data_IF_942834937877
#
_entry.id   IF_942834937877
#
_cell.length_a   1.000
_cell.length_b   1.000
_cell.length_c   1.000
_cell.angle_alpha   90.00
_cell.angle_beta   90.00
_cell.angle_gamma   90.00
#
_symmetry.space_group_name_H-M   'P 1'
#
loop_
_entity.id
_entity.type
_entity.pdbx_description
1 polymer ?
#
# COMPACT_ATOMS: atom_id res chain seq x y z
N UNK A 1 28.57 63.26 41.11
CA UNK A 1 28.89 62.31 39.54
C UNK A 1 29.43 60.94 39.59
N UNK A 2 28.79 59.99 39.82
CA UNK A 2 29.24 58.70 39.99
C UNK A 2 27.77 57.82 39.75
N UNK A 3 27.93 56.50 38.80
CA UNK A 3 27.02 56.26 37.83
C UNK A 3 26.28 55.24 38.29
N UNK A 4 25.02 54.79 38.25
CA UNK A 4 24.23 53.56 38.56
C UNK A 4 24.74 52.77 37.48
N UNK A 5 25.24 50.95 38.23
CA UNK A 5 24.66 50.01 37.29
C UNK A 5 24.43 48.74 38.43
N UNK A 6 22.93 48.93 38.31
CA UNK A 6 21.88 47.85 38.45
C UNK A 6 22.18 46.68 37.32
N UNK A 7 22.74 45.31 38.12
CA UNK A 7 22.65 44.44 37.43
C UNK A 7 21.86 43.51 37.94
N UNK A 8 21.06 43.22 36.25
CA UNK A 8 19.15 42.80 35.93
C UNK A 8 20.16 41.29 35.71
N UNK A 9 19.93 40.01 36.17
CA UNK A 9 20.53 38.51 35.99
C UNK A 9 18.99 38.24 35.12
N UNK A 10 18.78 37.97 34.12
CA UNK A 10 17.82 37.16 33.36
C UNK A 10 17.91 35.24 33.73
N UNK A 11 17.16 34.96 34.56
CA UNK A 11 16.60 33.12 34.43
C UNK A 11 16.22 32.90 32.98
N UNK A 12 17.29 32.25 32.49
CA UNK A 12 16.73 31.24 31.41
C UNK A 12 16.36 30.44 32.07
N UNK A 13 14.97 29.93 32.36
CA UNK A 13 14.57 28.23 31.89
C UNK A 13 14.13 28.16 31.00
N UNK A 14 15.49 27.08 30.56
CA UNK A 14 15.08 26.30 28.90
C UNK A 14 14.01 25.64 29.28
N UNK A 15 12.66 25.45 29.05
CA UNK A 15 12.03 24.49 29.02
C UNK A 15 12.20 23.91 27.20
N UNK A 16 13.09 23.17 26.94
CA UNK A 16 12.96 22.64 25.98
C UNK A 16 11.81 21.42 25.78
N UNK A 17 10.79 22.03 25.44
CA UNK A 17 9.59 21.24 24.95
C UNK A 17 9.79 20.88 23.55
N UNK A 18 10.53 20.69 22.81
CA UNK A 18 10.28 20.53 21.57
C UNK A 18 9.26 19.55 20.95
N UNK A 19 7.82 19.97 21.15
CA UNK A 19 6.81 19.64 20.40
C UNK A 19 6.99 19.09 18.97
N UNK A 20 7.10 17.98 18.55
CA UNK A 20 7.18 17.54 17.57
C UNK A 20 5.47 18.28 16.60
N UNK A 21 5.79 19.47 15.33
CA UNK A 21 4.70 19.91 14.44
C UNK A 21 4.11 18.82 14.15
N UNK A 22 2.85 17.99 14.41
CA UNK A 22 2.22 16.85 13.80
C UNK A 22 1.30 17.86 12.56
N UNK A 23 1.73 18.09 11.20
CA UNK A 23 0.95 17.37 9.81
C UNK A 23 0.28 18.76 10.00
N UNK A 24 0.21 20.44 10.80
CA UNK A 24 -0.87 20.98 10.66
C UNK A 24 -0.83 21.77 9.11
N UNK A 25 -0.60 21.62 7.71
CA UNK A 25 -0.33 22.69 6.81
C UNK A 25 0.15 21.79 5.50
N UNK A 26 -0.08 20.69 5.23
CA UNK A 26 0.42 19.90 4.22
C UNK A 26 -1.12 20.06 3.05
N UNK A 27 -0.97 20.43 1.78
CA UNK A 27 -2.08 20.36 0.69
C UNK A 27 -2.18 18.72 0.58
N UNK A 28 -4.16 18.66 0.77
CA UNK A 28 -4.34 17.25 0.67
C UNK A 28 -5.16 17.49 -0.62
N UNK A 29 -4.95 16.88 -1.75
CA UNK A 29 -4.65 15.04 -1.72
C UNK A 29 -2.80 15.64 -1.68
N UNK A 30 -1.96 14.81 -1.53
CA UNK A 30 -0.50 14.60 -1.63
C UNK A 30 0.09 13.04 -1.76
N UNK A 31 0.64 12.81 -2.27
CA UNK A 31 1.72 11.58 -2.36
C UNK A 31 2.90 11.75 -2.10
N UNK A 32 3.92 10.62 -1.56
CA UNK A 32 5.55 10.32 -1.70
C UNK A 32 5.62 9.00 -2.14
N UNK A 33 6.59 8.76 -2.84
CA UNK A 33 7.03 7.80 -3.14
C UNK A 33 8.52 7.24 -2.12
N UNK A 34 7.99 7.46 -0.93
CA UNK A 34 8.80 6.98 0.28
C UNK A 34 10.49 6.89 -0.16
N UNK A 35 10.92 8.36 -0.60
CA UNK A 35 12.56 8.09 -1.67
C UNK A 35 13.70 8.23 -0.52
N UNK A 36 13.44 8.33 1.28
CA UNK A 36 14.32 8.50 2.24
C UNK A 36 13.22 8.50 3.47
N UNK A 37 14.23 8.74 4.48
CA UNK A 37 13.92 8.14 5.62
C UNK A 37 12.82 9.53 6.48
N UNK A 38 12.83 10.40 6.25
CA UNK A 38 11.84 11.12 6.29
C UNK A 38 10.05 11.05 5.99
N UNK A 39 9.72 10.62 4.85
CA UNK A 39 8.83 10.26 4.65
C UNK A 39 8.30 8.52 5.23
N UNK A 40 9.17 7.93 4.69
CA UNK A 40 9.04 6.59 5.47
C UNK A 40 9.21 6.62 7.15
N UNK A 41 9.64 7.41 7.53
CA UNK A 41 9.33 7.83 9.45
C UNK A 41 7.51 8.32 9.32
N UNK A 42 7.68 9.20 8.90
CA UNK A 42 5.93 9.88 8.84
C UNK A 42 4.97 8.69 8.59
N UNK A 43 5.40 8.19 7.46
CA UNK A 43 4.05 6.97 7.35
C UNK A 43 3.92 5.76 8.56
N UNK A 44 5.23 5.13 8.80
CA UNK A 44 5.79 4.04 9.61
C UNK A 44 4.90 4.77 11.07
N UNK A 45 4.43 5.66 11.13
CA UNK A 45 3.94 6.23 12.14
C UNK A 45 2.97 6.25 12.28
N UNK A 46 1.92 6.75 10.99
CA UNK A 46 0.89 6.84 10.86
C UNK A 46 0.29 5.60 11.20
N UNK A 47 1.20 4.48 10.18
CA UNK A 47 1.05 2.72 10.34
C UNK A 47 0.41 2.17 11.68
N UNK A 48 1.88 2.33 12.46
CA UNK A 48 1.77 2.06 13.83
C UNK A 48 0.58 2.73 14.70
N UNK A 49 0.11 4.07 14.66
CA UNK A 49 -0.88 4.48 15.28
C UNK A 49 -2.19 4.14 15.06
N UNK A 50 -2.41 3.36 13.49
CA UNK A 50 -3.66 2.50 13.08
C UNK A 50 -3.29 0.97 13.16
N UNK A 51 -2.70 0.54 14.18
CA UNK A 51 -2.15 -0.34 14.58
C UNK A 51 -1.82 -1.95 13.30
N UNK A 52 -0.83 -1.23 12.23
CA UNK A 52 -0.29 -1.94 11.52
C UNK A 52 0.20 -2.90 11.93
N UNK A 53 0.59 -4.55 11.37
CA UNK A 53 1.72 -4.88 11.73
C UNK A 53 2.82 -4.84 11.71
N UNK A 54 3.77 -5.56 11.79
CA UNK A 54 5.12 -5.67 11.00
C UNK A 54 5.57 -4.12 10.46
N UNK A 55 5.48 -3.09 11.10
CA UNK A 55 5.72 -2.10 10.37
C UNK A 55 7.23 -1.51 10.25
N UNK A 56 8.27 -2.12 11.48
CA UNK A 56 9.67 -1.95 11.38
C UNK A 56 10.09 -2.80 9.97
N UNK A 57 9.67 -3.82 9.70
CA UNK A 57 9.83 -4.99 8.70
C UNK A 57 9.40 -4.14 7.08
N UNK A 58 8.09 -3.88 7.59
CA UNK A 58 7.93 -2.69 6.20
C UNK A 58 8.86 -1.29 6.05
N UNK A 59 9.14 -0.77 7.34
CA UNK A 59 9.99 0.28 7.48
C UNK A 59 11.43 -0.45 6.95
N UNK A 60 12.12 -1.26 6.83
CA UNK A 60 13.55 -1.86 6.36
C UNK A 60 13.11 -2.35 4.75
N UNK A 61 11.78 -2.35 4.43
CA UNK A 61 11.59 -3.04 2.98
C UNK A 61 12.07 -1.72 2.15
N UNK A 62 11.30 -0.53 2.71
CA UNK A 62 10.88 0.90 2.49
C UNK A 62 12.21 1.70 2.54
N UNK A 63 12.89 1.47 3.14
CA UNK A 63 14.21 2.49 3.69
C UNK A 63 15.61 1.40 2.47
N UNK A 64 15.73 0.23 2.09
CA UNK A 64 16.54 -0.82 1.73
C UNK A 64 16.21 -0.16 -0.10
N UNK A 65 14.92 -0.58 -0.87
CA UNK A 65 14.28 -0.02 -1.79
C UNK A 65 14.72 1.61 -1.99
N UNK A 66 14.28 2.52 -0.77
CA UNK A 66 14.35 3.91 -1.39
C UNK A 66 16.26 4.59 -1.08
N UNK A 67 17.37 3.72 -0.86
CA UNK A 67 18.83 3.63 -0.67
C UNK A 67 19.33 2.65 -2.07
N UNK A 68 18.55 2.24 -2.39
CA UNK A 68 19.18 1.74 -3.60
C UNK A 68 18.73 1.67 -4.88
N UNK A 69 17.47 1.32 -5.43
CA UNK A 69 16.59 1.33 -6.38
C UNK A 69 16.01 2.75 -6.17
N UNK A 70 15.47 3.65 -5.15
CA UNK A 70 15.28 5.08 -5.21
C UNK A 70 16.01 5.91 -5.58
N UNK A 71 17.32 5.88 -5.06
CA UNK A 71 19.01 6.30 -4.81
C UNK A 71 18.93 6.53 -6.55
N UNK A 72 19.23 5.35 -7.47
CA UNK A 72 19.45 5.29 -8.75
C UNK A 72 18.16 6.04 -9.53
N UNK A 73 16.92 5.81 -9.22
CA UNK A 73 15.76 6.50 -9.93
C UNK A 73 15.57 8.28 -9.24
N UNK A 74 16.17 8.71 -8.55
CA UNK A 74 16.38 9.86 -8.09
C UNK A 74 14.83 10.02 -7.33
N UNK A 75 14.37 9.31 -6.70
CA UNK A 75 13.09 9.44 -6.04
C UNK A 75 13.42 10.64 -4.73
N UNK A 76 12.34 11.45 -4.73
CA UNK A 76 12.25 12.41 -3.66
C UNK A 76 11.83 11.75 -2.27
N UNK A 77 12.48 12.53 -1.04
CA UNK A 77 11.98 12.50 0.14
C UNK A 77 11.01 12.96 0.54
N UNK A 78 9.83 13.49 -0.04
CA UNK A 78 9.22 14.81 0.18
C UNK A 78 7.81 14.47 -0.33
N UNK A 79 6.99 14.80 0.25
CA UNK A 79 5.48 15.17 0.02
C UNK A 79 5.02 15.92 -1.61
N UNK A 80 4.14 15.48 -2.37
CA UNK A 80 4.04 16.46 -3.93
C UNK A 80 2.44 16.11 -4.13
N UNK A 81 2.38 16.40 -4.65
CA UNK A 81 0.58 16.81 -5.95
C UNK A 81 0.41 15.39 -6.40
N UNK A 82 -0.24 14.44 -6.44
CA UNK A 82 -0.22 12.95 -6.87
C UNK A 82 -0.67 13.22 -8.29
N UNK A 83 -1.14 14.02 -9.09
CA UNK A 83 -1.07 14.21 -10.42
C UNK A 83 0.09 14.30 -11.00
N UNK A 84 1.38 14.76 -10.25
CA UNK A 84 2.68 15.30 -10.93
C UNK A 84 3.69 13.89 -10.98
N UNK A 85 3.64 13.16 -9.56
CA UNK A 85 4.35 11.73 -8.84
C UNK A 85 4.55 11.00 -10.59
N UNK A 86 5.74 11.16 -10.80
CA UNK A 86 6.24 10.54 -12.44
C UNK A 86 7.56 9.11 -11.90
N UNK A 87 7.41 8.37 -11.11
CA UNK A 87 8.95 7.14 -11.08
C UNK A 87 9.64 6.79 -12.42
N UNK A 88 11.08 7.53 -12.55
CA UNK A 88 11.48 6.35 -13.27
C UNK A 88 11.38 5.08 -13.40
N UNK A 89 10.92 3.93 -13.43
CA UNK A 89 10.47 2.97 -13.38
C UNK A 89 12.28 1.86 -13.53
N UNK A 90 12.33 1.82 -15.00
CA UNK A 90 13.52 1.55 -15.19
C UNK A 90 14.36 1.68 -13.99
N UNK A 91 14.96 3.00 -13.88
CA UNK A 91 16.16 3.11 -13.09
C UNK A 91 15.71 2.50 -11.51
N UNK A 92 14.72 2.29 -11.50
CA UNK A 92 13.91 1.44 -10.18
C UNK A 92 14.64 0.08 -10.16
N UNK A 93 14.25 -0.50 -11.19
CA UNK A 93 14.61 -1.46 -11.25
C UNK A 93 16.33 -1.94 -11.34
N UNK A 94 16.93 -1.28 -12.42
CA UNK A 94 18.05 -1.24 -12.71
C UNK A 94 19.16 -1.16 -10.84
N UNK A 95 18.25 -0.19 -10.53
CA UNK A 95 18.78 -0.02 -9.07
C UNK A 95 18.94 -1.39 -8.17
N UNK A 96 17.41 -1.73 -8.13
CA UNK A 96 17.57 -2.93 -7.31
C UNK A 96 18.42 -4.30 -8.08
N UNK A 97 18.26 -4.28 -8.99
CA UNK A 97 19.42 -5.62 -9.76
C UNK A 97 20.79 -5.51 -9.51
N UNK A 98 21.01 -4.49 -9.17
CA UNK A 98 22.26 -4.14 -8.98
C UNK A 98 23.05 -4.16 -7.80
N UNK A 99 21.93 -4.38 -6.66
CA UNK A 99 22.24 -4.76 -4.83
C UNK A 99 21.46 -5.95 -4.56
N UNK A 100 20.65 -6.78 -5.59
CA UNK A 100 19.67 -7.53 -4.80
C UNK A 100 19.80 -8.54 -6.68
N UNK A 101 19.80 -9.75 -6.03
CA UNK A 101 19.60 -10.57 -7.12
C UNK A 101 17.86 -11.93 -6.72
N UNK A 102 17.26 -10.86 -6.33
CA UNK A 102 16.43 -11.40 -6.25
C UNK A 102 15.13 -10.22 -6.20
N UNK A 103 13.78 -10.62 -6.86
CA UNK A 103 12.61 -9.30 -6.48
C UNK A 103 12.22 -8.68 -5.35
N UNK A 104 11.96 -7.62 -5.39
CA UNK A 104 11.20 -7.04 -3.86
C UNK A 104 10.30 -7.15 -3.60
N UNK A 105 9.52 -6.76 -2.77
CA UNK A 105 7.91 -6.65 -2.64
C UNK A 105 7.31 -5.91 -3.72
N UNK A 106 6.04 -6.57 -3.42
CA UNK A 106 5.20 -6.28 -4.48
C UNK A 106 3.88 -5.38 -3.79
N UNK A 107 2.66 -4.98 -4.31
CA UNK A 107 1.26 -4.74 -3.58
C UNK A 107 0.57 -5.94 -2.74
N UNK A 108 0.49 -6.87 -3.17
CA UNK A 108 0.08 -8.16 -2.71
C UNK A 108 0.80 -8.58 -0.91
N UNK A 109 2.26 -8.55 -1.07
CA UNK A 109 2.92 -8.92 -0.50
C UNK A 109 3.08 -8.07 0.92
N UNK A 110 3.22 -6.36 0.11
CA UNK A 110 3.54 -5.46 0.92
C UNK A 110 2.20 -5.05 1.87
N UNK A 111 0.49 -5.18 1.52
CA UNK A 111 -0.80 -5.51 2.09
C UNK A 111 -0.98 -6.55 3.01
N UNK A 112 -0.33 -7.64 2.88
CA UNK A 112 -0.45 -8.55 3.74
C UNK A 112 0.51 -8.85 4.62
N UNK A 113 1.57 -8.23 4.50
CA UNK A 113 3.19 -7.91 5.80
C UNK A 113 1.77 -7.11 6.56
N UNK A 114 1.40 -5.61 6.65
CA UNK A 114 0.85 -4.89 7.40
C UNK A 114 -0.42 -4.78 7.74
N UNK A 115 -1.08 -6.09 7.29
CA UNK A 115 -2.32 -6.50 7.85
C UNK A 115 -2.69 -7.19 8.74
N UNK A 116 -1.02 -8.43 8.38
CA UNK A 116 -1.03 -9.63 9.52
C UNK A 116 -1.83 -10.10 10.69
N UNK A 117 -1.92 -9.00 11.94
CA UNK A 117 -2.31 -9.48 12.94
C UNK A 117 -3.84 -8.96 13.16
N UNK A 118 -4.36 -8.63 11.91
CA UNK A 118 -5.73 -7.59 11.91
C UNK A 118 -6.65 -8.83 11.17
N UNK A 119 -5.76 -9.35 9.64
CA UNK A 119 -6.33 -9.83 8.61
C UNK A 119 -6.41 -11.73 9.11
N UNK A 120 -7.98 -12.07 9.16
CA UNK A 120 -8.30 -13.35 9.82
C UNK A 120 -9.02 -14.21 8.17
N UNK A 121 -9.03 -15.77 8.17
CA UNK A 121 -9.73 -16.59 7.72
C UNK A 121 -10.24 -17.22 8.62
N UNK A 122 -12.05 -18.22 8.52
CA UNK A 122 -11.70 -19.06 8.70
C UNK A 122 -11.77 -20.44 8.13
N UNK A 123 -11.24 -20.12 6.73
CA UNK A 123 -10.49 -21.66 6.44
C UNK A 123 -9.75 -21.33 4.87
N UNK A 124 -8.85 -21.63 4.42
CA UNK A 124 -7.90 -21.50 3.52
C UNK A 124 -8.21 -22.90 2.53
N UNK A 125 -7.67 -22.82 1.50
CA UNK A 125 -7.73 -23.53 0.06
C UNK A 125 -6.30 -24.29 0.50
N UNK A 126 -6.79 -25.90 0.32
CA UNK A 126 -5.60 -26.91 0.57
C UNK A 126 -4.48 -26.34 -0.38
N UNK A 127 -4.50 -26.33 -1.50
CA UNK A 127 -2.89 -25.94 -2.28
C UNK A 127 -3.61 -24.92 -3.29
N UNK A 128 -2.68 -23.58 -3.57
CA UNK A 128 -2.48 -22.99 -4.79
C UNK A 128 -2.18 -23.70 -6.63
N UNK A 129 -2.86 -24.13 -7.16
CA UNK A 129 -2.51 -24.83 -8.50
C UNK A 129 -2.35 -23.31 -9.82
N UNK A 130 -2.52 -22.35 -9.17
CA UNK A 130 -2.71 -21.06 -10.81
C UNK A 130 -1.73 -20.52 -10.59
N UNK A 131 -1.63 -19.99 -11.50
CA UNK A 131 -0.28 -18.37 -12.20
C UNK A 131 -0.33 -17.30 -12.03
N UNK A 132 -1.55 -16.99 -11.44
CA UNK A 132 -1.63 -15.44 -11.18
C UNK A 132 -0.45 -14.91 -10.03
N UNK A 133 -0.61 -15.88 -8.80
CA UNK A 133 0.88 -15.63 -7.98
C UNK A 133 2.20 -15.88 -8.39
N UNK A 134 2.52 -16.57 -9.73
CA UNK A 134 3.37 -17.09 -9.40
C UNK A 134 5.06 -16.58 -8.79
N UNK A 135 4.71 -15.23 -9.13
CA UNK A 135 6.06 -14.47 -8.90
C UNK A 135 6.52 -13.87 -7.41
N UNK A 136 4.93 -13.82 -6.75
CA UNK A 136 4.63 -13.72 -4.99
C UNK A 136 5.53 -15.04 -4.25
N UNK A 137 4.77 -16.04 -5.34
CA UNK A 137 4.76 -17.21 -4.68
C UNK A 137 6.24 -17.57 -4.75
N UNK A 138 7.03 -17.51 -5.77
CA UNK A 138 8.66 -17.40 -6.10
C UNK A 138 9.69 -16.82 -5.01
N UNK A 139 9.39 -15.73 -5.05
CA UNK A 139 9.61 -14.46 -3.41
C UNK A 139 9.82 -14.97 -2.13
N UNK A 140 8.50 -15.33 -2.08
CA UNK A 140 7.94 -15.37 -0.44
C UNK A 140 8.78 -17.21 -0.28
N UNK A 141 8.97 -18.10 -1.00
CA UNK A 141 9.15 -19.20 -1.09
C UNK A 141 10.84 -19.40 -0.85
N UNK A 142 11.29 -18.77 -1.81
CA UNK A 142 12.67 -18.88 -2.17
C UNK A 142 13.88 -17.35 -0.93
N UNK A 143 12.98 -16.20 -0.99
CA UNK A 143 13.75 -15.03 -0.08
C UNK A 143 13.20 -15.14 1.27
N UNK A 144 14.43 -15.61 1.99
CA UNK A 144 14.42 -15.28 4.23
C UNK A 144 13.47 -14.04 3.92
N UNK A 145 13.47 -13.08 3.29
CA UNK A 145 13.38 -11.38 3.46
C UNK A 145 11.82 -11.55 3.72
N UNK A 146 10.81 -12.75 3.17
CA UNK A 146 9.71 -13.02 3.30
C UNK A 146 9.14 -13.89 3.95
N UNK A 147 9.83 -14.31 5.08
CA UNK A 147 9.54 -15.18 6.20
C UNK A 147 8.05 -15.45 7.18
N UNK A 148 7.85 -13.90 7.40
CA UNK A 148 6.79 -13.61 7.92
C UNK A 148 5.43 -13.97 7.22
N UNK A 149 5.49 -13.75 6.15
CA UNK A 149 4.58 -13.66 4.97
C UNK A 149 4.65 -15.41 4.57
N UNK A 150 5.37 -15.77 4.65
CA UNK A 150 5.75 -17.58 4.35
C UNK A 150 4.99 -18.09 5.48
N UNK A 151 4.91 -17.69 6.41
CA UNK A 151 3.96 -18.32 7.92
C UNK A 151 2.84 -18.48 7.46
N UNK A 152 2.42 -17.50 6.65
CA UNK A 152 0.91 -17.59 6.50
C UNK A 152 0.38 -17.60 5.18
N UNK A 153 1.23 -18.42 4.70
CA UNK A 153 1.05 -18.89 2.82
C UNK A 153 0.08 -19.07 2.57
N UNK A 154 -0.85 -20.01 3.12
CA UNK A 154 -2.48 -20.34 2.64
C UNK A 154 -3.62 -19.52 2.71
N UNK A 155 -3.14 -18.40 3.50
CA UNK A 155 -3.93 -17.33 3.61
C UNK A 155 -3.52 -16.41 2.80
N UNK A 156 -2.21 -15.95 2.16
CA UNK A 156 -1.94 -15.17 1.64
C UNK A 156 -2.44 -15.57 -0.06
N UNK A 157 -2.15 -17.12 -0.21
CA UNK A 157 -2.84 -17.86 -1.85
C UNK A 157 -4.25 -17.78 -1.79
N UNK A 158 -4.88 -18.16 -0.71
CA UNK A 158 -6.42 -18.36 -0.78
C UNK A 158 -7.09 -16.42 -0.89
N UNK A 159 -6.28 -15.27 -0.04
CA UNK A 159 -6.64 -14.26 -0.46
C UNK A 159 -6.60 -13.57 -2.09
N UNK A 160 -5.43 -13.83 -2.40
CA UNK A 160 -4.75 -13.54 -3.78
C UNK A 160 -4.94 -14.24 -4.64
N UNK A 161 -5.11 -15.68 -4.85
CA UNK A 161 -5.01 -16.85 -6.12
C UNK A 161 -6.47 -16.24 -6.21
N UNK A 162 -6.67 -16.54 -7.78
CA UNK A 162 -7.57 -15.91 -8.90
C UNK A 162 -8.97 -17.13 -8.54
N UNK A 163 -9.40 -16.41 -8.56
CA UNK A 163 -11.22 -17.12 -8.29
C UNK A 163 -11.79 -17.34 -10.00
N UNK A 164 -12.33 -18.94 -10.31
CA UNK A 164 -13.51 -18.97 -11.30
C UNK A 164 -14.45 -17.92 -11.39
N UNK A 165 -15.05 -17.77 -12.52
CA UNK A 165 -15.38 -16.99 -13.04
C UNK A 165 -16.89 -17.99 -13.61
N UNK A 166 -18.22 -18.16 -13.14
CA UNK A 166 -19.34 -19.33 -13.34
C UNK A 166 -19.94 -18.94 -14.26
N UNK A 167 -20.68 -19.65 -15.17
CA UNK A 167 -21.60 -18.87 -16.35
C UNK A 167 -22.98 -18.13 -16.30
N UNK A 168 -22.88 -16.92 -15.53
CA UNK A 168 -23.42 -16.40 -15.53
C UNK A 168 -22.93 -14.79 -14.96
N UNK A 169 -21.91 -14.86 -15.66
CA UNK A 169 -21.28 -13.50 -16.05
C UNK A 169 -21.46 -12.24 -14.82
N UNK A 170 -21.14 -12.86 -13.64
CA UNK A 170 -20.97 -11.61 -12.45
C UNK A 170 -19.34 -11.36 -11.97
N UNK A 171 -18.95 -11.25 -12.72
CA UNK A 171 -17.08 -11.16 -12.32
C UNK A 171 -17.08 -10.28 -11.24
N UNK A 172 -17.73 -9.54 -11.07
CA UNK A 172 -17.85 -8.55 -9.58
C UNK A 172 -18.25 -8.76 -8.58
N UNK A 173 -18.72 -10.04 -8.58
CA UNK A 173 -19.40 -10.36 -7.48
C UNK A 173 -18.56 -11.65 -6.60
N UNK A 174 -18.07 -12.36 -7.39
CA UNK A 174 -16.47 -13.29 -7.32
C UNK A 174 -15.83 -12.99 -6.06
N UNK A 175 -15.16 -12.28 -6.42
CA UNK A 175 -13.98 -12.03 -4.87
C UNK A 175 -14.94 -11.61 -3.54
N UNK A 176 -15.91 -11.31 -3.50
CA UNK A 176 -16.76 -10.68 -2.20
C UNK A 176 -17.48 -12.27 -2.44
N UNK A 177 -17.99 -13.44 -2.83
CA UNK A 177 -18.14 -14.80 -2.60
C UNK A 177 -17.20 -15.24 -1.84
N UNK A 178 -15.74 -15.45 -2.82
CA UNK A 178 -14.89 -16.32 -1.96
C UNK A 178 -13.72 -15.78 -0.53
N UNK A 179 -14.69 -14.01 -0.16
CA UNK A 179 -14.44 -13.48 1.23
C UNK A 179 -15.50 -14.11 2.28
N UNK A 180 -16.38 -14.56 1.62
CA UNK A 180 -17.66 -15.00 2.04
C UNK A 180 -17.51 -16.45 2.72
N UNK A 181 -16.71 -17.33 1.17
CA UNK A 181 -16.53 -18.72 1.33
C UNK A 181 -15.82 -18.98 2.65
N UNK A 182 -14.55 -18.12 2.13
CA UNK A 182 -13.34 -18.39 3.19
C UNK A 182 -13.28 -17.52 4.60
N UNK A 183 -14.18 -16.55 5.06
CA UNK A 183 -14.63 -16.43 6.60
C UNK A 183 -13.59 -14.89 6.48
N UNK A 184 -12.99 -14.42 5.10
CA UNK A 184 -12.04 -13.25 5.57
C UNK A 184 -12.67 -11.86 6.09
N UNK A 185 -11.53 -11.52 7.16
CA UNK A 185 -11.96 -10.23 7.88
C UNK A 185 -10.92 -9.62 8.37
N UNK A 186 -11.07 -8.04 8.40
CA UNK A 186 -10.38 -7.25 8.85
C UNK A 186 -10.71 -6.67 9.89
N UNK A 187 -9.83 -6.99 11.70
CA UNK A 187 -10.48 -6.93 12.77
C UNK A 187 -9.90 -5.30 13.43
N UNK A 188 -9.84 -4.55 12.52
CA UNK A 188 -9.53 -3.14 12.61
C UNK A 188 -10.85 -1.95 12.25
N UNK A 189 -11.08 -0.81 13.21
CA UNK A 189 -11.91 0.06 12.81
C UNK A 189 -11.16 1.36 11.92
N UNK A 190 -9.78 1.08 11.68
CA UNK A 190 -9.35 2.22 11.30
C UNK A 190 -8.44 1.68 9.57
N UNK A 191 -8.48 0.44 9.32
CA UNK A 191 -7.30 0.05 8.55
C UNK A 191 -8.60 -0.52 7.72
N UNK A 192 -8.10 -1.01 6.41
CA UNK A 192 -9.03 -1.93 5.68
C UNK A 192 -8.01 -2.17 4.21
N UNK A 193 -8.01 -3.31 3.81
CA UNK A 193 -7.83 -3.69 2.95
C UNK A 193 -8.61 -3.48 1.44
N UNK A 194 -7.78 -2.27 0.45
CA UNK A 194 -8.33 -2.19 -0.95
C UNK A 194 -7.63 -2.72 -2.17
N UNK A 195 -8.57 -3.40 -2.70
CA UNK A 195 -8.45 -4.10 -3.92
C UNK A 195 -9.23 -3.99 -5.31
N UNK A 196 -7.84 -3.63 -6.17
CA UNK A 196 -8.58 -3.43 -7.47
C UNK A 196 -8.43 -5.01 -7.98
N UNK A 197 -9.79 -5.56 -8.20
CA UNK A 197 -9.88 -7.41 -9.19
C UNK A 197 -9.92 -6.84 -10.36
N UNK A 198 -9.24 -7.87 -11.21
CA UNK A 198 -9.12 -7.64 -12.65
C UNK A 198 -9.75 -8.89 -13.24
N UNK A 199 -10.69 -9.03 -14.12
CA UNK A 199 -10.92 -10.37 -15.01
C UNK A 199 -10.61 -10.33 -16.35
N UNK A 200 -9.99 -11.58 -16.22
CA UNK A 200 -9.35 -11.88 -17.46
C UNK A 200 -10.45 -12.87 -18.22
N UNK A 201 -11.19 -12.61 -19.63
CA UNK A 201 -12.12 -13.04 -19.82
C UNK A 201 -11.28 -14.12 -20.86
N UNK A 202 -10.06 -14.55 -20.70
CA UNK A 202 -9.72 -15.76 -21.65
C UNK A 202 -9.30 -16.94 -20.76
N UNK A 203 -9.47 -16.90 -19.41
CA UNK A 203 -9.36 -18.00 -18.58
C UNK A 203 -10.48 -17.99 -17.73
N UNK A 204 -11.17 -17.07 -17.88
CA UNK A 204 -12.63 -16.80 -17.05
C UNK A 204 -12.54 -16.73 -15.81
N UNK A 205 -11.66 -16.34 -14.94
CA UNK A 205 -10.93 -15.78 -13.60
C UNK A 205 -11.07 -14.60 -12.92
N UNK A 206 -11.26 -14.59 -11.72
CA UNK A 206 -11.34 -13.00 -11.62
C UNK A 206 -9.59 -12.82 -10.50
N UNK A 207 -8.79 -12.25 -10.52
CA UNK A 207 -7.24 -12.24 -9.52
C UNK A 207 -7.45 -10.55 -8.70
N UNK A 208 -6.60 -10.15 -7.84
CA UNK A 208 -5.92 -9.23 -7.66
C UNK A 208 -5.16 -8.55 -8.11
N UNK A 209 -5.20 -7.79 -9.15
CA UNK A 209 -4.45 -7.03 -10.05
C UNK A 209 -3.63 -6.09 -9.31
N UNK A 210 -4.21 -5.52 -8.11
CA UNK A 210 -3.42 -4.58 -7.05
C UNK A 210 -4.10 -4.31 -5.71
N UNK A 211 -3.34 -4.41 -4.87
CA UNK A 211 -3.42 -3.86 -3.13
C UNK A 211 -2.95 -2.94 -2.66
N UNK A 212 -3.65 -2.47 -1.71
CA UNK A 212 -2.98 -1.83 -0.48
C UNK A 212 -4.45 -1.34 1.17
N UNK A 213 -3.09 -0.48 1.64
CA UNK A 213 -3.41 -0.84 3.02
C UNK A 213 -3.93 0.51 2.94
N UNK A 214 -5.59 1.03 2.94
CA UNK A 214 -6.23 2.33 3.45
C UNK A 214 -6.45 2.31 5.22
N UNK A 215 -5.73 3.40 5.68
CA UNK A 215 -5.67 3.63 6.39
C UNK A 215 -6.63 5.17 7.45
N UNK A 216 -7.27 5.50 8.14
CA UNK A 216 -8.19 6.26 8.66
C UNK A 216 -7.51 6.95 9.75
N UNK A 217 -6.83 7.83 9.52
CA UNK A 217 -6.48 8.85 10.24
C UNK A 217 -7.27 9.89 10.88
N UNK A 218 -6.69 11.04 12.00
CA UNK A 218 -8.12 11.60 12.86
C UNK A 218 -8.72 12.67 11.75
N UNK A 219 -8.26 12.92 10.77
CA UNK A 219 -8.66 13.89 9.94
C UNK A 219 -8.34 14.14 8.24
N UNK A 220 -7.63 12.53 7.66
CA UNK A 220 -7.43 12.61 6.51
C UNK A 220 -7.76 10.80 6.20
N UNK A 221 -7.45 10.24 5.20
CA UNK A 221 -6.63 8.98 5.08
C UNK A 221 -5.84 8.83 4.25
N UNK A 222 -5.14 7.86 4.50
CA UNK A 222 -3.72 7.27 4.34
C UNK A 222 -3.68 6.05 3.52
N UNK A 223 -3.55 6.42 2.57
CA UNK A 223 -3.35 5.18 1.69
C UNK A 223 -2.23 4.82 1.54
N UNK A 224 -1.69 3.57 1.23
CA UNK A 224 0.17 2.38 2.10
C UNK A 224 -0.03 1.67 0.96
N UNK A 225 0.67 1.51 -0.42
CA UNK A 225 1.03 0.90 -0.97
C UNK A 225 2.08 0.65 -2.00
N UNK A 226 2.44 -0.55 -3.20
CA UNK A 226 4.05 -0.73 -3.70
C UNK A 226 3.20 -1.30 -4.67
N UNK A 227 3.06 -0.85 -5.75
CA UNK A 227 1.64 -1.43 -7.03
C UNK A 227 2.45 -2.61 -7.46
N UNK A 228 4.31 -2.98 -7.88
CA UNK A 228 4.52 -3.82 -8.25
C UNK A 228 6.40 -3.93 -7.94
N UNK A 229 7.21 -4.94 -7.85
CA UNK A 229 8.19 -5.29 -7.63
C UNK A 229 9.53 -3.84 -8.06
N UNK A 230 9.05 -3.59 -9.49
CA UNK A 230 9.89 -2.74 -9.63
C UNK A 230 9.85 -0.97 -9.35
N UNK A 231 8.65 -0.47 -8.58
CA UNK A 231 7.56 0.57 -8.49
C UNK A 231 8.16 0.67 -7.31
N UNK A 232 8.44 1.83 -6.71
CA UNK A 232 7.82 2.66 -5.29
C UNK A 232 7.05 2.01 -4.21
N UNK A 233 7.68 2.03 -3.13
CA UNK A 233 6.96 2.56 -1.92
C UNK A 233 5.88 3.89 -2.05
N UNK A 234 5.01 3.52 -1.59
CA UNK A 234 4.33 4.59 -1.79
C UNK A 234 2.88 5.27 -0.88
N UNK A 235 2.70 6.17 -0.59
CA UNK A 235 1.75 6.70 0.32
C UNK A 235 0.91 7.54 -0.39
N UNK A 236 0.27 7.98 0.04
CA UNK A 236 -1.11 8.66 -0.44
C UNK A 236 -2.22 9.47 0.37
N UNK A 237 -2.30 10.35 0.60
CA UNK A 237 -3.03 11.50 1.43
C UNK A 237 -4.21 12.06 1.07
N UNK A 238 -5.83 11.34 1.02
CA UNK A 238 -6.86 12.22 0.75
C UNK A 238 -7.66 12.41 1.46
N UNK A 239 -8.78 13.51 1.26
CA UNK A 239 -10.12 13.82 2.24
C UNK A 239 -10.80 12.23 2.28
N UNK A 240 -10.81 11.60 1.39
CA UNK A 240 -12.23 10.91 1.13
C UNK A 240 -11.79 10.06 0.11
N UNK A 241 -12.25 8.71 0.00
CA UNK A 241 -12.18 7.87 -0.46
C UNK A 241 -12.10 7.83 -2.44
N UNK A 242 -12.83 8.42 -2.53
CA UNK A 242 -13.65 9.52 -4.18
C UNK A 242 -12.38 9.88 -4.88
N UNK A 243 -11.72 10.74 -3.84
CA UNK A 243 -10.19 11.23 -4.51
C UNK A 243 -9.29 10.23 -4.20
N UNK A 244 -8.90 9.89 -3.63
CA UNK A 244 -8.03 7.97 -4.06
C UNK A 244 -8.41 7.42 -5.20
N UNK A 245 -9.70 7.40 -5.34
CA UNK A 245 -10.34 6.04 -6.55
C UNK A 245 -9.87 6.96 -8.02
N UNK A 246 -9.96 8.29 -7.65
CA UNK A 246 -9.54 9.28 -8.78
C UNK A 246 -7.99 9.21 -9.47
N UNK A 247 -7.57 9.34 -8.18
CA UNK A 247 -5.71 9.03 -7.93
C UNK A 247 -5.35 7.97 -8.98
N UNK A 248 -6.02 6.78 -8.61
CA UNK A 248 -5.70 5.61 -8.77
C UNK A 248 -6.56 5.22 -10.03
N UNK A 249 -7.42 6.21 -10.72
CA UNK A 249 -7.67 5.32 -11.87
C UNK A 249 -7.27 6.56 -12.64
N UNK A 250 -5.86 6.84 -12.68
CA UNK A 250 -4.95 7.72 -13.55
C UNK A 250 -3.91 6.47 -13.99
N UNK A 251 -4.27 5.43 -13.29
CA UNK A 251 -2.94 4.25 -13.95
C UNK A 251 -3.43 3.23 -14.92
N UNK A 252 -2.98 3.21 -15.93
CA UNK A 252 -3.26 2.70 -17.08
C UNK A 252 -3.02 1.17 -16.50
N UNK A 253 -2.45 0.93 -15.92
CA UNK A 253 -2.27 -1.17 -15.67
C UNK A 253 -3.12 -1.49 -15.06
N UNK A 254 -4.27 -0.82 -14.58
CA UNK A 254 -5.87 -1.20 -13.81
C UNK A 254 -6.57 -2.03 -15.44
N UNK A 255 -5.95 -1.73 -16.73
CA UNK A 255 -7.35 -1.03 -17.63
C UNK A 255 -7.08 -2.18 -18.29
N UNK A 256 -8.03 -3.14 -18.75
CA UNK A 256 -7.67 -3.64 -19.84
C UNK A 256 -8.30 -3.17 -20.97
N UNK A 257 -8.74 -4.43 -22.35
CA UNK A 257 -9.37 -3.13 -23.71
C UNK A 257 -10.64 -2.61 -23.47
N UNK A 258 -10.96 -2.17 -24.24
CA UNK A 258 -12.16 -0.84 -23.85
C UNK A 258 -13.56 -1.95 -23.80
N UNK A 259 -13.79 -3.14 -24.13
CA UNK A 259 -14.51 -3.74 -23.85
C UNK A 259 -15.24 -4.94 -22.39
N UNK A 260 -13.62 -4.78 -22.17
CA UNK A 260 -13.64 -5.85 -21.01
C UNK A 260 -13.92 -5.48 -19.63
N UNK A 261 -14.68 -6.08 -19.11
CA UNK A 261 -15.40 -5.77 -17.42
C UNK A 261 -14.40 -5.41 -16.78
N UNK A 262 -14.70 -4.33 -15.62
CA UNK A 262 -14.07 -3.88 -14.58
C UNK A 262 -12.91 -2.73 -15.25
N UNK A 263 -11.80 -2.41 -14.49
CA UNK A 263 -11.61 -3.32 -13.59
C UNK A 263 -12.44 -2.78 -11.98
N UNK A 264 -12.69 -3.83 -11.31
CA UNK A 264 -13.60 -3.74 -9.72
C UNK A 264 -13.03 -3.37 -8.36
N UNK A 265 -13.41 -2.58 -7.93
CA UNK A 265 -12.89 -2.25 -6.56
C UNK A 265 -13.49 -2.70 -5.38
N UNK A 266 -12.50 -2.99 -4.76
CA UNK A 266 -13.21 -3.64 -3.07
C UNK A 266 -12.89 -3.27 -1.68
N UNK A 267 -13.52 -3.24 -0.98
CA UNK A 267 -12.80 -2.73 0.13
C UNK A 267 -13.19 -3.59 1.32
N UNK A 268 -12.39 -4.48 2.04
CA UNK A 268 -12.49 -5.59 2.75
C UNK A 268 -13.06 -6.55 2.29
N UNK A 269 -13.19 -7.28 0.97
CA UNK A 269 -14.09 -7.72 -0.17
C UNK A 269 -15.39 -7.45 -0.11
N UNK A 270 -16.23 -6.33 0.42
CA UNK A 270 -17.23 -5.73 0.21
C UNK A 270 -17.15 -4.74 -1.42
N UNK A 271 -17.63 -5.52 -2.31
CA UNK A 271 -17.93 -4.68 -3.47
C UNK A 271 -18.26 -2.54 -3.45
N UNK A 272 -17.30 -2.55 -3.99
CA UNK A 272 -17.47 -0.71 -3.66
C UNK A 272 -17.73 0.30 -5.22
N UNK A 273 -17.29 -0.77 -6.51
CA UNK A 273 -17.94 -0.80 -7.85
C UNK A 273 -17.17 -0.62 -8.89
N UNK A 274 -17.42 -0.16 -9.90
CA UNK A 274 -16.10 0.33 -11.29
C UNK A 274 -15.16 1.03 -11.62
N UNK A 275 -13.86 0.66 -11.12
CA UNK A 275 -13.07 1.88 -11.86
C UNK A 275 -13.01 2.27 -12.92
N UNK A 276 -12.97 3.33 -13.58
CA UNK A 276 -12.97 3.96 -14.69
C UNK A 276 -11.99 4.93 -15.00
N UNK A 277 -11.67 5.71 -16.10
CA UNK A 277 -10.73 6.13 -16.02
C UNK A 277 -11.32 8.02 -15.78
N UNK A 278 -13.06 8.11 -15.11
CA UNK A 278 -12.99 9.22 -14.86
C UNK A 278 -13.38 9.10 -13.40
N UNK A 279 -13.27 8.01 -12.47
CA UNK A 279 -13.24 7.69 -11.40
C UNK A 279 -14.12 6.45 -10.74
N UNK A 280 -15.01 6.47 -9.85
CA UNK A 280 -15.67 5.40 -9.56
C UNK A 280 -17.54 5.27 -10.36
N UNK A 281 -17.94 4.29 -10.96
CA UNK A 281 -18.69 4.08 -11.07
C UNK A 281 -19.57 2.77 -10.45
N UNK A 282 -21.00 2.93 -9.82
CA UNK A 282 -21.51 3.09 -9.17
C UNK A 282 -22.64 1.87 -9.45
#
# INVERSE_FOLDING_TARGET
MKIFAVILLPSMLLNACMGTQTGHGQKIPAATYMGGSNTIEEVSKELKSAGASHVDIFQEWAADFADTAGKNAMLEDTWSDPYKLKADVGKCMDGWEKEHDYSDADCRMTAFLLLDEVLSAESTEEEYEGTYLMFDTEAIDNVGRYETIKEDRDIFTTLYGEKSVTDDKHPETVFSDSWDKYGFRIDSDNMSLLSIVIYDPYSDVVFVGHAGVLIKCSDHYLFVEKIAFEQPYQATRVNTMDELLEIMSLRPEYFGEAAEAGPFVYNNGEYVGVLSSYGLLK
#
